data_IF_837776192743
#
_entry.id   IF_837776192743
#
_cell.length_a   1.000
_cell.length_b   1.000
_cell.length_c   1.000
_cell.angle_alpha   90.00
_cell.angle_beta   90.00
_cell.angle_gamma   90.00
#
_symmetry.space_group_name_H-M   'P 1'
#
loop_
_entity.id
_entity.type
_entity.pdbx_description
1 polymer ?
#
# COMPACT_ATOMS: atom_id res chain seq x y z
N UNK A 1 -18.69 2.74 41.26
CA UNK A 1 -17.62 3.31 40.73
C UNK A 1 -17.79 2.39 39.20
N UNK A 2 -18.59 3.35 38.08
CA UNK A 2 -19.03 2.72 37.46
C UNK A 2 -18.65 3.40 35.73
N UNK A 3 -17.23 4.02 35.73
CA UNK A 3 -16.91 5.22 34.91
C UNK A 3 -15.77 4.42 34.15
N UNK A 4 -15.09 3.27 34.64
CA UNK A 4 -14.05 2.48 33.40
C UNK A 4 -14.98 2.09 31.95
N UNK A 5 -16.07 1.24 32.39
CA UNK A 5 -16.55 0.59 31.57
C UNK A 5 -17.68 1.18 30.34
N UNK A 6 -18.10 1.78 30.61
CA UNK A 6 -19.21 2.75 29.82
C UNK A 6 -18.22 3.53 28.95
N UNK A 7 -16.86 4.17 29.41
CA UNK A 7 -15.95 5.05 28.64
C UNK A 7 -15.50 3.92 27.23
N UNK A 8 -15.11 2.84 28.02
CA UNK A 8 -14.77 1.66 26.74
C UNK A 8 -15.72 1.75 25.77
N UNK A 9 -16.51 1.39 25.90
CA UNK A 9 -18.13 1.39 25.25
C UNK A 9 -18.09 2.26 24.43
N UNK A 10 -18.19 3.20 24.89
CA UNK A 10 -18.36 5.01 24.44
C UNK A 10 -17.23 4.73 23.04
N UNK A 11 -16.08 4.33 23.19
CA UNK A 11 -14.68 4.58 22.32
C UNK A 11 -14.85 3.37 21.78
N UNK A 12 -15.38 2.02 21.90
CA UNK A 12 -15.57 1.20 20.61
C UNK A 12 -16.78 1.57 19.47
N UNK A 13 -18.02 2.42 20.31
CA UNK A 13 -18.80 2.75 19.38
C UNK A 13 -18.36 4.59 18.32
N UNK A 14 -17.77 4.45 18.85
CA UNK A 14 -17.03 5.92 18.61
C UNK A 14 -16.43 5.33 17.01
N UNK A 15 -15.49 4.39 17.50
CA UNK A 15 -14.58 3.79 16.35
C UNK A 15 -15.40 3.14 15.07
N UNK A 16 -16.57 2.39 15.89
CA UNK A 16 -17.44 1.24 14.67
C UNK A 16 -18.31 2.61 13.96
N UNK A 17 -18.27 3.18 14.33
CA UNK A 17 -19.66 4.84 13.80
C UNK A 17 -18.61 5.14 12.97
N UNK A 18 -17.30 5.46 12.91
CA UNK A 18 -16.14 6.48 12.29
C UNK A 18 -16.46 5.82 10.69
N UNK A 19 -16.75 6.78 9.68
CA UNK A 19 -16.15 6.04 8.50
C UNK A 19 -15.16 5.76 8.11
N UNK A 20 -15.54 4.40 7.87
CA UNK A 20 -14.00 3.45 7.53
C UNK A 20 -13.63 3.95 6.18
N UNK A 21 -12.24 4.67 6.28
CA UNK A 21 -11.61 4.96 4.98
C UNK A 21 -11.69 3.78 4.25
N UNK A 22 -12.15 3.91 3.13
CA UNK A 22 -12.07 2.64 2.42
C UNK A 22 -10.59 2.83 1.80
N UNK A 23 -9.49 2.27 2.37
CA UNK A 23 -8.22 1.87 2.33
C UNK A 23 -7.96 0.48 0.94
N UNK A 24 -8.99 -0.59 0.80
CA UNK A 24 -8.70 -1.10 -0.30
C UNK A 24 -7.84 -1.36 -1.54
N UNK A 25 -8.28 -0.19 -2.30
CA UNK A 25 -7.52 0.26 -3.19
C UNK A 25 -5.78 0.64 -2.86
N UNK A 26 -5.41 0.78 -1.81
CA UNK A 26 -4.31 1.29 -1.57
C UNK A 26 -3.13 -0.12 -0.86
N UNK A 27 -3.98 -0.90 -0.42
CA UNK A 27 -3.55 -2.23 0.25
C UNK A 27 -3.25 -3.51 -1.26
N UNK A 28 -4.68 -2.95 -2.17
CA UNK A 28 -4.09 -3.86 -3.47
C UNK A 28 -3.20 -3.37 -4.54
N UNK A 29 -2.91 -1.87 -4.30
CA UNK A 29 -1.42 -1.43 -4.89
C UNK A 29 -0.40 -2.03 -4.36
N UNK A 30 -0.27 -1.71 -2.89
CA UNK A 30 0.92 -2.26 -1.99
C UNK A 30 0.86 -3.78 -2.44
N UNK A 31 -0.20 -4.49 -2.75
CA UNK A 31 -0.17 -6.26 -2.82
C UNK A 31 0.89 -6.31 -4.41
N UNK A 32 0.04 -6.06 -5.19
CA UNK A 32 0.56 -5.68 -6.91
C UNK A 32 2.10 -5.22 -6.68
N UNK A 33 2.04 -4.45 -6.11
CA UNK A 33 3.54 -4.02 -5.71
C UNK A 33 4.60 -4.83 -5.39
N UNK A 34 4.50 -5.81 -4.72
CA UNK A 34 5.30 -6.91 -3.92
C UNK A 34 5.29 -7.58 -4.74
N UNK A 35 4.24 -8.55 -5.47
CA UNK A 35 4.43 -9.36 -6.52
C UNK A 35 4.71 -8.80 -8.03
N UNK A 36 5.23 -7.91 -8.16
CA UNK A 36 5.96 -7.53 -9.11
C UNK A 36 7.53 -7.50 -8.80
N UNK A 37 7.77 -7.07 -7.98
CA UNK A 37 9.44 -7.79 -7.88
C UNK A 37 9.92 -9.17 -7.91
N UNK A 38 8.55 -10.13 -6.96
CA UNK A 38 8.91 -11.46 -6.84
C UNK A 38 9.07 -12.28 -8.54
N UNK A 39 7.46 -11.46 -9.46
CA UNK A 39 7.84 -11.73 -10.71
C UNK A 39 9.25 -11.01 -11.31
N UNK A 40 10.02 -9.85 -11.23
CA UNK A 40 11.07 -9.72 -11.61
C UNK A 40 12.19 -10.60 -11.61
N UNK A 41 12.06 -10.55 -10.13
CA UNK A 41 13.40 -11.92 -9.53
C UNK A 41 13.52 -12.80 -10.16
N UNK A 42 12.10 -13.64 -10.41
CA UNK A 42 11.92 -14.92 -11.08
C UNK A 42 12.33 -15.12 -12.83
N UNK A 43 11.98 -13.76 -13.60
CA UNK A 43 12.37 -13.64 -14.69
C UNK A 43 13.85 -13.20 -15.17
N UNK A 44 14.18 -12.56 -13.87
CA UNK A 44 15.85 -12.48 -13.81
C UNK A 44 16.79 -13.43 -13.52
N UNK A 45 16.29 -14.35 -12.74
CA UNK A 45 16.85 -15.21 -12.15
C UNK A 45 17.97 -15.00 -11.12
N UNK A 46 17.35 -14.15 -9.79
CA UNK A 46 18.40 -13.74 -8.95
C UNK A 46 17.52 -12.02 -7.98
N UNK A 47 18.33 -11.56 -7.45
CA UNK A 47 17.96 -10.37 -6.65
C UNK A 47 17.97 -9.19 -7.69
N UNK A 48 17.02 -8.31 -7.33
CA UNK A 48 16.56 -7.48 -8.54
C UNK A 48 16.82 -5.77 -7.61
N UNK A 49 17.85 -5.10 -8.36
CA UNK A 49 17.83 -3.54 -8.24
C UNK A 49 16.45 -3.03 -9.30
N UNK A 50 15.90 -1.91 -8.63
CA UNK A 50 14.84 -1.19 -8.98
C UNK A 50 15.37 0.24 -9.26
N UNK A 51 15.24 0.56 -10.91
CA UNK A 51 14.95 2.30 -11.26
C UNK A 51 13.95 2.91 -10.97
N UNK A 52 13.12 3.54 -10.48
CA UNK A 52 12.07 4.33 -10.56
C UNK A 52 11.79 5.83 -11.36
N UNK A 53 11.12 5.59 -11.88
CA UNK A 53 10.85 7.13 -12.79
C UNK A 53 9.29 7.48 -12.67
N UNK A 54 9.61 8.76 -12.16
CA UNK A 54 7.91 9.03 -12.06
C UNK A 54 7.92 10.03 -13.12
N UNK A 55 6.21 10.38 -13.07
CA UNK A 55 6.28 11.67 -14.28
C UNK A 55 4.60 11.92 -13.93
N UNK A 56 4.10 13.33 -13.32
CA UNK A 56 2.92 13.99 -13.17
C UNK A 56 2.82 14.28 -15.30
N UNK A 57 1.42 13.50 -15.54
CA UNK A 57 0.80 13.85 -16.66
C UNK A 57 -0.06 15.05 -16.77
N UNK A 58 -0.26 16.01 -17.81
CA UNK A 58 -1.12 17.22 -18.08
C UNK A 58 -2.94 16.68 -17.38
N UNK A 59 -3.01 15.39 -17.35
CA UNK A 59 -4.31 14.88 -17.51
C UNK A 59 -4.29 15.02 -15.73
N UNK A 60 -3.27 15.33 -14.75
CA UNK A 60 -3.43 14.85 -13.50
C UNK A 60 -2.98 13.68 -12.98
N UNK A 61 -2.54 12.94 -13.94
CA UNK A 61 -2.54 11.47 -13.64
C UNK A 61 -0.63 11.50 -12.98
N UNK A 62 -0.32 10.88 -11.63
CA UNK A 62 1.06 10.67 -11.21
C UNK A 62 1.20 9.12 -11.37
N UNK A 63 2.21 8.78 -12.66
CA UNK A 63 2.60 7.59 -12.72
C UNK A 63 3.91 7.51 -12.30
N UNK A 64 3.99 6.10 -11.61
CA UNK A 64 5.14 5.90 -11.08
C UNK A 64 5.77 4.63 -12.34
N UNK A 65 6.95 4.37 -13.14
CA UNK A 65 7.42 3.42 -13.57
C UNK A 65 8.50 2.46 -13.11
N UNK A 66 8.51 1.90 -12.55
CA UNK A 66 9.58 0.73 -12.15
C UNK A 66 10.33 -0.21 -13.14
N UNK A 67 11.61 0.01 -13.56
CA UNK A 67 12.68 -0.67 -14.01
C UNK A 67 13.50 -1.87 -13.11
N UNK A 68 13.32 -2.94 -13.18
CA UNK A 68 14.39 -4.18 -12.44
C UNK A 68 15.30 -4.51 -13.48
N UNK A 69 16.39 -4.52 -12.87
CA UNK A 69 17.64 -5.03 -13.34
C UNK A 69 18.20 -6.15 -11.97
N UNK A 70 18.90 -7.10 -12.69
CA UNK A 70 19.65 -8.14 -11.68
C UNK A 70 21.26 -7.27 -11.14
N UNK A 71 21.06 -7.59 -9.98
CA UNK A 71 22.37 -7.33 -9.00
C UNK A 71 23.15 -8.51 -9.61
N UNK A 72 24.36 -7.90 -10.00
CA UNK A 72 25.41 -8.75 -10.36
C UNK A 72 26.67 -9.45 -9.02
#
# INVERSE_FOLDING_TARGET
MGDGERDWTAVVKAVAESPRRDNSAYHQAMSNARQAFEAAEAALGGPVQVKTKTKMKRSGEYVVKWVFKRVK
#
